data_IF_257346966009
#
_entry.id   IF_257346966009
#
_cell.length_a   1.000
_cell.length_b   1.000
_cell.length_c   1.000
_cell.angle_alpha   90.00
_cell.angle_beta   90.00
_cell.angle_gamma   90.00
#
_symmetry.space_group_name_H-M   'P 1'
#
loop_
_entity.id
_entity.type
_entity.pdbx_description
1 polymer ?
#
# COMPACT_ATOMS: atom_id res chain seq x y z
N UNK A 1 6.96 -17.46 -5.99
CA UNK A 1 7.25 -18.11 -4.44
C UNK A 1 6.31 -18.34 -3.71
N UNK A 2 6.47 -19.24 -2.61
CA UNK A 2 5.32 -19.26 -1.62
C UNK A 2 6.12 -19.58 -0.20
N UNK A 3 5.34 -18.91 0.31
CA UNK A 3 5.87 -18.75 2.14
C UNK A 3 4.73 -19.27 2.75
N UNK A 4 5.38 -20.93 3.40
CA UNK A 4 4.40 -21.54 3.95
C UNK A 4 3.91 -20.85 5.61
N UNK A 5 5.10 -20.10 6.08
CA UNK A 5 5.12 -19.35 7.51
C UNK A 5 5.14 -17.88 7.48
N UNK A 6 4.64 -16.64 6.59
CA UNK A 6 4.57 -15.26 7.08
C UNK A 6 3.97 -15.03 7.88
N UNK A 7 4.35 -13.66 8.82
CA UNK A 7 3.67 -13.07 9.45
C UNK A 7 3.65 -11.64 9.48
N UNK A 8 2.67 -10.73 9.30
CA UNK A 8 2.49 -9.24 9.74
C UNK A 8 2.92 -9.49 11.13
N UNK A 9 4.11 -8.64 11.01
CA UNK A 9 4.68 -7.78 12.32
C UNK A 9 3.60 -7.08 13.71
N UNK A 10 2.70 -6.62 13.02
CA UNK A 10 1.61 -5.67 13.75
C UNK A 10 0.58 -6.32 13.29
N UNK A 11 -1.23 -6.09 13.67
CA UNK A 11 -2.79 -6.45 13.36
C UNK A 11 -2.70 -5.13 13.07
N UNK A 12 -2.08 -3.71 13.08
CA UNK A 12 -2.71 -2.27 12.96
C UNK A 12 -1.66 -1.81 12.04
N UNK A 13 -2.03 -0.77 11.35
CA UNK A 13 -1.05 -0.18 9.82
C UNK A 13 0.49 0.59 10.12
N UNK A 14 0.26 1.49 11.64
CA UNK A 14 1.62 2.15 11.59
C UNK A 14 2.23 1.36 12.41
N UNK A 15 2.42 0.30 13.57
CA UNK A 15 3.18 -0.90 13.54
C UNK A 15 3.90 -1.51 12.61
N UNK A 16 3.25 -2.05 11.72
CA UNK A 16 3.15 -2.45 10.64
C UNK A 16 4.34 -1.83 9.60
N UNK A 17 4.09 -1.06 9.40
CA UNK A 17 4.64 0.16 8.66
C UNK A 17 5.96 0.37 9.28
N UNK A 18 6.06 1.08 10.61
CA UNK A 18 7.26 1.12 10.95
C UNK A 18 8.52 -0.21 11.03
N UNK A 19 7.49 -1.18 11.31
CA UNK A 19 8.42 -2.73 11.32
C UNK A 19 9.13 -2.70 9.72
N UNK A 20 8.47 -2.79 9.30
CA UNK A 20 8.73 -2.96 7.72
C UNK A 20 10.12 -1.70 7.23
N UNK A 21 10.12 -0.10 7.71
CA UNK A 21 10.46 1.01 6.88
C UNK A 21 12.04 0.62 7.70
N UNK A 22 11.77 -0.15 8.98
CA UNK A 22 13.36 0.06 9.78
C UNK A 22 13.87 -1.53 10.17
N UNK A 23 12.74 -2.38 9.32
CA UNK A 23 13.30 -3.75 9.78
C UNK A 23 14.04 -4.06 11.20
N UNK A 24 12.60 -3.92 11.96
CA UNK A 24 12.44 -3.55 13.37
C UNK A 24 11.31 -4.01 13.88
N UNK A 25 11.24 -5.19 14.85
CA UNK A 25 10.00 -5.38 15.77
C UNK A 25 9.47 -4.46 16.11
N UNK A 26 8.07 -4.21 16.34
CA UNK A 26 6.96 -3.48 16.90
C UNK A 26 7.61 -3.15 18.10
N UNK A 27 7.65 -4.11 19.28
CA UNK A 27 8.31 -4.44 20.13
C UNK A 27 9.33 -3.85 20.79
N UNK A 28 10.44 -3.54 19.55
CA UNK A 28 11.61 -3.19 19.96
C UNK A 28 11.86 -1.63 19.68
N UNK A 29 10.51 -0.86 18.98
CA UNK A 29 10.17 0.17 18.79
C UNK A 29 9.35 0.32 19.44
N UNK A 30 8.86 0.00 20.88
CA UNK A 30 7.88 0.82 21.40
C UNK A 30 6.42 1.33 21.03
N UNK A 31 6.27 0.88 19.65
CA UNK A 31 5.32 1.14 18.27
C UNK A 31 4.46 -0.32 18.58
N UNK A 32 3.34 -0.24 19.28
CA UNK A 32 2.22 -1.25 19.62
C UNK A 32 0.94 -1.06 19.16
N UNK A 33 0.22 0.68 18.96
CA UNK A 33 -0.74 0.83 18.50
C UNK A 33 -0.63 2.33 17.29
N UNK A 34 -1.81 2.46 16.84
CA UNK A 34 -1.93 3.87 16.13
C UNK A 34 -1.81 5.13 16.66
N UNK A 35 -1.51 5.53 17.96
CA UNK A 35 -1.08 6.39 18.91
C UNK A 35 0.65 6.57 18.94
N UNK A 36 0.79 7.28 18.07
CA UNK A 36 2.17 7.61 17.80
C UNK A 36 2.94 8.53 18.64
N UNK A 37 2.34 9.31 19.76
CA UNK A 37 3.08 10.12 20.48
C UNK A 37 3.96 9.69 21.40
N UNK A 38 4.00 8.62 21.47
CA UNK A 38 4.95 7.86 22.92
C UNK A 38 5.71 7.05 21.47
N UNK A 39 5.59 6.41 20.48
CA UNK A 39 6.54 5.57 19.73
C UNK A 39 7.10 6.97 18.86
N UNK A 40 6.74 7.75 18.62
CA UNK A 40 7.52 8.99 17.38
C UNK A 40 9.03 9.59 18.50
N UNK A 41 9.02 9.18 19.15
CA UNK A 41 10.50 9.49 19.75
C UNK A 41 11.72 8.31 19.84
N UNK A 42 11.33 6.61 19.94
CA UNK A 42 11.84 5.98 19.74
C UNK A 42 12.38 5.14 19.03
N UNK A 43 11.99 5.47 17.62
CA UNK A 43 12.23 5.45 15.92
C UNK A 43 13.08 6.95 15.81
N UNK A 44 13.10 7.54 16.28
CA UNK A 44 13.93 8.43 15.61
C UNK A 44 15.41 8.25 15.27
N UNK A 45 15.94 8.61 14.91
CA UNK A 45 17.17 8.19 14.40
C UNK A 45 18.04 6.63 14.29
N UNK A 46 16.79 5.86 13.80
CA UNK A 46 16.86 4.47 13.50
C UNK A 46 16.56 5.05 11.58
N UNK A 47 17.67 3.70 11.33
CA UNK A 47 18.20 3.98 9.81
C UNK A 47 16.67 3.62 9.44
N UNK A 48 16.20 3.73 7.98
CA UNK A 48 15.30 3.26 7.42
C UNK A 48 15.95 2.71 6.12
N UNK A 49 14.79 1.60 5.72
CA UNK A 49 15.42 1.22 4.26
C UNK A 49 16.51 2.19 3.20
N UNK A 50 15.70 3.41 3.00
CA UNK A 50 15.73 3.83 1.54
C UNK A 50 17.62 4.86 2.18
N UNK A 51 17.49 4.89 3.40
CA UNK A 51 18.81 5.70 4.15
C UNK A 51 19.79 4.66 4.02
N UNK A 52 19.63 3.01 4.18
CA UNK A 52 20.37 1.98 4.15
C UNK A 52 21.50 1.60 2.65
N UNK A 53 19.95 2.19 1.83
CA UNK A 53 20.52 1.69 0.61
C UNK A 53 21.51 2.76 0.23
N UNK A 54 20.83 4.24 0.69
CA UNK A 54 21.89 5.38 0.10
C UNK A 54 22.96 5.32 0.92
N UNK A 55 23.23 4.81 1.89
CA UNK A 55 24.29 4.78 2.59
C UNK A 55 25.42 3.78 1.96
N UNK A 56 25.08 2.98 1.07
CA UNK A 56 25.57 1.91 0.57
C UNK A 56 26.00 2.34 -0.69
N UNK A 57 24.91 3.21 -1.44
CA UNK A 57 25.38 3.30 -2.72
C UNK A 57 24.58 4.79 -2.95
N UNK A 58 24.99 5.92 -2.87
CA UNK A 58 24.68 7.22 -2.90
C UNK A 58 23.36 8.06 -3.98
N UNK A 59 24.00 6.74 -4.82
CA UNK A 59 23.40 7.01 -6.36
C UNK A 59 21.99 6.25 -6.56
N UNK A 60 21.91 5.39 -5.39
CA UNK A 60 20.19 5.24 -5.07
C UNK A 60 19.11 5.90 -4.89
N UNK A 61 18.20 6.52 -6.04
CA UNK A 61 17.04 6.77 -5.93
C UNK A 61 16.09 6.18 -5.30
N UNK A 62 14.82 6.73 -4.34
CA UNK A 62 13.82 5.97 -3.69
C UNK A 62 12.78 6.86 -3.87
N UNK A 63 11.37 6.43 -3.78
CA UNK A 63 10.20 6.54 -4.63
C UNK A 63 9.42 6.18 -3.41
N UNK A 64 8.30 6.71 -2.64
CA UNK A 64 6.96 6.16 -2.14
C UNK A 64 5.35 6.22 -2.51
N UNK A 65 4.69 5.40 -2.84
CA UNK A 65 3.70 6.16 -3.45
C UNK A 65 2.47 5.17 -2.69
N UNK A 66 1.20 6.36 -2.62
CA UNK A 66 0.10 5.75 -1.67
C UNK A 66 0.45 5.56 0.02
N UNK A 67 -0.25 4.72 0.30
CA UNK A 67 -0.69 5.34 1.80
C UNK A 67 0.92 4.92 2.94
N UNK A 68 0.87 5.95 3.92
CA UNK A 68 2.13 6.38 4.12
C UNK A 68 2.11 5.89 5.89
N UNK A 69 0.92 6.56 6.42
CA UNK A 69 0.46 6.29 7.43
C UNK A 69 1.70 6.35 9.22
N UNK A 70 2.51 6.94 8.66
CA UNK A 70 3.60 7.14 9.52
C UNK A 70 3.27 8.53 10.22
N UNK A 71 2.82 9.44 11.28
CA UNK A 71 2.11 10.29 11.40
C UNK A 71 3.78 11.25 12.00
N UNK A 72 4.34 10.10 12.42
CA UNK A 72 5.66 11.38 13.11
C UNK A 72 7.04 11.14 12.04
N UNK A 73 6.67 11.24 10.88
CA UNK A 73 7.83 11.06 9.98
C UNK A 73 7.65 11.41 8.51
N UNK A 74 7.86 12.06 8.14
CA UNK A 74 7.47 12.53 6.52
C UNK A 74 8.31 11.14 6.12
N UNK A 75 7.98 11.20 4.56
CA UNK A 75 8.43 10.45 3.54
C UNK A 75 10.28 10.88 3.20
N UNK A 76 10.12 12.23 2.83
CA UNK A 76 11.40 12.56 2.35
C UNK A 76 12.08 12.25 4.39
N UNK A 77 11.96 12.67 5.56
CA UNK A 77 12.76 12.22 6.46
C UNK A 77 13.27 10.75 6.26
N UNK A 78 12.46 9.91 6.38
CA UNK A 78 12.75 8.51 5.93
C UNK A 78 13.89 8.53 4.91
N UNK A 79 14.10 9.52 4.09
CA UNK A 79 15.09 8.86 2.80
C UNK A 79 14.45 8.88 1.36
N UNK A 80 13.29 9.20 1.28
CA UNK A 80 12.18 9.32 -0.17
C UNK A 80 12.56 10.68 -0.83
N UNK A 81 13.21 10.16 -2.03
CA UNK A 81 13.55 11.75 -3.03
C UNK A 81 12.21 12.01 -3.50
N UNK A 82 11.34 10.93 -4.23
CA UNK A 82 10.11 10.86 -5.57
C UNK A 82 9.09 10.38 -4.00
N UNK A 83 8.46 11.58 -3.43
CA UNK A 83 6.79 10.75 -2.85
C UNK A 83 5.49 11.46 -3.24
N UNK A 84 4.40 11.11 -3.62
CA UNK A 84 3.16 11.75 -4.24
C UNK A 84 2.96 12.55 -3.26
N UNK A 85 3.18 12.68 -2.01
CA UNK A 85 2.92 13.92 -1.18
C UNK A 85 4.09 14.55 -0.47
N UNK A 86 4.37 15.90 -0.18
CA UNK A 86 5.27 16.07 0.93
C UNK A 86 5.15 15.30 2.35
N UNK A 87 3.99 15.85 2.44
CA UNK A 87 3.49 15.30 4.03
C UNK A 87 2.87 13.46 4.37
N UNK A 88 3.46 12.90 3.20
CA UNK A 88 3.20 11.40 3.01
C UNK A 88 1.25 11.75 3.24
N UNK A 89 1.15 10.26 2.76
CA UNK A 89 -0.53 9.89 2.69
C UNK A 89 -1.24 8.92 3.99
N UNK A 90 -1.28 9.94 4.89
CA UNK A 90 -2.19 8.77 6.18
C UNK A 90 -2.76 7.88 6.01
N UNK A 91 -4.26 7.85 6.55
CA UNK A 91 -4.86 6.58 5.94
C UNK A 91 -5.32 7.29 4.75
N UNK A 92 -5.19 8.18 3.58
CA UNK A 92 -5.43 9.27 2.55
C UNK A 92 -6.06 10.34 2.71
N UNK A 93 -5.23 10.44 4.12
CA UNK A 93 -5.47 12.28 4.28
C UNK A 93 -5.44 12.82 3.39
N UNK A 94 -6.78 14.04 3.19
CA UNK A 94 -6.49 15.06 1.82
C UNK A 94 -7.24 14.41 0.37
N UNK A 95 -6.93 13.11 -0.29
CA UNK A 95 -7.28 12.56 -1.09
C UNK A 95 -7.97 11.53 -1.43
N UNK A 96 -8.20 10.30 -0.42
CA UNK A 96 -8.60 9.61 -0.35
C UNK A 96 -9.86 9.01 0.60
N UNK A 97 -9.91 9.57 1.62
CA UNK A 97 -10.30 9.54 3.09
C UNK A 97 -11.01 10.32 3.96
N UNK A 98 -10.83 11.78 3.45
CA UNK A 98 -11.64 12.98 3.73
C UNK A 98 -13.05 12.74 3.57
N UNK A 99 -13.57 12.45 1.92
CA UNK A 99 -14.48 11.76 2.12
C UNK A 99 -14.63 10.27 1.34
N UNK A 100 -14.40 9.02 2.72
CA UNK A 100 -15.20 7.69 1.97
C UNK A 100 -15.83 7.67 0.87
N UNK A 101 -16.38 8.50 1.19
CA UNK A 101 -18.14 8.70 0.29
C UNK A 101 -17.83 9.06 -0.87
N UNK A 102 -17.35 9.97 -1.42
CA UNK A 102 -16.99 10.60 -2.22
C UNK A 102 -16.29 9.50 -3.25
N UNK A 103 -16.99 9.35 -4.45
CA UNK A 103 -17.02 8.91 -5.38
C UNK A 103 -15.79 9.01 -6.05
N UNK A 104 -14.50 8.27 -6.03
CA UNK A 104 -13.20 7.75 -6.94
C UNK A 104 -13.68 6.89 -8.14
N UNK A 105 -12.98 7.65 -9.15
CA UNK A 105 -13.36 6.73 -10.66
C UNK A 105 -13.71 5.40 -10.79
N UNK A 106 -14.59 5.10 -11.28
CA UNK A 106 -14.61 3.94 -11.22
C UNK A 106 -14.56 2.94 -11.83
N UNK A 107 -13.01 3.43 -12.91
CA UNK A 107 -11.91 2.69 -13.62
C UNK A 107 -10.65 2.26 -12.87
N UNK A 108 -10.70 3.17 -11.76
CA UNK A 108 -9.30 3.71 -10.62
C UNK A 108 -9.96 3.49 -8.97
N UNK A 109 -10.54 2.21 -8.77
CA UNK A 109 -10.90 2.02 -7.35
C UNK A 109 -9.70 2.37 -6.21
N UNK A 110 -9.89 2.88 -5.07
CA UNK A 110 -8.51 3.34 -4.20
C UNK A 110 -7.71 3.52 -5.00
N UNK A 111 -7.73 4.47 -6.03
CA UNK A 111 -6.53 4.47 -6.83
C UNK A 111 -5.22 3.45 -7.27
N UNK A 112 -5.70 2.30 -7.64
CA UNK A 112 -5.04 1.22 -7.53
C UNK A 112 -4.45 1.11 -8.94
N UNK A 113 -4.84 1.93 -10.40
CA UNK A 113 -4.17 1.94 -10.99
C UNK A 113 -3.24 3.03 -11.32
N UNK A 114 -3.90 4.49 -11.00
CA UNK A 114 -2.96 5.40 -10.97
C UNK A 114 -1.93 5.49 -10.12
N UNK A 115 -1.80 4.64 -9.19
CA UNK A 115 -0.77 4.55 -7.88
C UNK A 115 0.53 3.45 -8.49
N UNK A 116 -0.33 2.45 -9.44
CA UNK A 116 0.54 1.48 -10.13
C UNK A 116 1.65 2.11 -11.27
N UNK A 117 0.49 2.92 -12.25
CA UNK A 117 1.29 3.87 -13.32
C UNK A 117 2.21 4.79 -12.87
N UNK A 118 2.06 5.50 -11.89
CA UNK A 118 3.36 6.30 -10.90
C UNK A 118 4.65 5.57 -10.89
N UNK A 119 4.42 4.48 -10.26
CA UNK A 119 5.20 3.52 -10.11
C UNK A 119 5.85 3.15 -11.41
N UNK A 120 5.01 2.51 -12.27
CA UNK A 120 6.03 2.27 -13.08
C UNK A 120 6.50 3.52 -14.06
N UNK A 121 6.34 4.87 -13.95
CA UNK A 121 6.52 5.85 -14.56
C UNK A 121 7.74 6.27 -14.16
N UNK A 122 7.93 5.97 -12.49
CA UNK A 122 9.31 6.41 -11.48
C UNK A 122 10.60 4.93 -12.46
N UNK A 123 10.10 3.65 -12.12
CA UNK A 123 10.79 3.03 -12.53
C UNK A 123 11.42 2.89 -14.10
N UNK A 124 11.04 3.02 -15.05
CA UNK A 124 11.22 3.52 -16.23
C UNK A 124 12.11 4.92 -16.32
N UNK A 125 12.00 5.62 -15.16
CA UNK A 125 12.96 7.20 -15.74
C UNK A 125 14.22 6.51 -14.97
N UNK A 126 14.36 5.71 -13.82
CA UNK A 126 15.55 5.49 -12.98
C UNK A 126 15.98 4.35 -13.91
N UNK A 127 15.47 3.46 -14.58
CA UNK A 127 15.95 2.46 -15.90
C UNK A 127 16.89 3.17 -16.91
N UNK A 128 16.15 3.76 -17.52
CA UNK A 128 16.68 4.87 -18.72
C UNK A 128 17.73 5.77 -17.84
N UNK A 129 17.62 6.23 -16.98
CA UNK A 129 18.82 6.63 -16.51
C UNK A 129 20.43 6.27 -15.78
N UNK A 130 19.72 4.99 -15.84
CA UNK A 130 20.62 4.05 -15.41
C UNK A 130 20.88 3.94 -13.77
N UNK A 131 20.07 4.13 -12.85
CA UNK A 131 20.52 4.39 -11.57
C UNK A 131 19.81 3.29 -11.14
N UNK A 132 20.35 2.45 -9.95
CA UNK A 132 19.86 2.20 -9.01
C UNK A 132 18.84 2.57 -8.17
N UNK A 133 17.33 1.82 -7.66
CA UNK A 133 16.76 2.67 -7.23
C UNK A 133 15.81 1.47 -5.87
N UNK A 134 15.10 1.95 -5.39
CA UNK A 134 13.74 1.68 -4.45
C UNK A 134 12.75 2.18 -4.29
N UNK A 135 12.04 1.55 -4.75
CA UNK A 135 10.20 1.77 -4.69
C UNK A 135 9.80 1.04 -3.78
N UNK A 136 8.62 1.52 -3.06
CA UNK A 136 7.36 1.50 -2.08
C UNK A 136 6.31 1.68 -2.36
N UNK A 137 5.56 0.88 -3.09
CA UNK A 137 3.87 1.10 -3.93
C UNK A 137 3.25 0.10 -2.70
N UNK A 138 2.70 1.61 -2.05
CA UNK A 138 1.83 1.01 -0.91
C UNK A 138 0.69 1.22 -0.93
N UNK A 139 -0.76 0.16 -1.70
CA UNK A 139 -1.85 0.15 -1.73
C UNK A 139 -2.37 0.78 -0.78
N UNK A 140 -3.91 1.19 -1.16
CA UNK A 140 -5.13 1.28 0.17
C UNK A 140 -6.25 -0.06 0.12
N UNK A 141 -5.73 -0.66 -0.92
CA UNK A 141 -5.88 -1.69 -0.93
C UNK A 141 -5.25 -2.74 0.11
N UNK A 142 -6.08 -3.60 1.04
CA UNK A 142 -7.22 -3.98 0.96
C UNK A 142 -8.14 -3.51 1.95
N UNK A 143 -7.73 -2.04 2.24
CA UNK A 143 -8.52 -1.48 3.66
C UNK A 143 -9.61 -1.08 3.55
N UNK A 144 -10.89 -0.90 4.78
CA UNK A 144 -12.03 -0.85 4.36
C UNK A 144 -11.60 0.80 3.75
N UNK A 145 -12.55 1.27 3.16
CA UNK A 145 -14.15 0.80 2.38
C UNK A 145 -13.74 -0.20 1.38
N UNK A 146 -14.59 -0.89 1.07
CA UNK A 146 -13.94 -2.38 -0.20
C UNK A 146 -14.49 -2.18 -1.02
N UNK A 147 -13.85 -1.43 -2.20
CA UNK A 147 -13.73 -1.04 -3.61
C UNK A 147 -13.39 -1.59 -4.40
N UNK A 148 -13.89 -1.82 -5.44
CA UNK A 148 -13.39 -2.98 -6.73
C UNK A 148 -13.86 -2.26 -7.98
N UNK A 149 -12.99 -2.66 -9.18
CA UNK A 149 -13.95 -2.28 -10.85
C UNK A 149 -15.28 -3.13 -10.80
N UNK A 150 -15.93 -2.61 -11.46
CA UNK A 150 -17.32 -3.54 -11.55
C UNK A 150 -17.90 -4.62 -12.00
N UNK A 151 -16.70 -5.08 -13.36
CA UNK A 151 -16.51 -6.22 -14.22
C UNK A 151 -16.17 -7.26 -13.41
N UNK A 152 -14.86 -6.79 -11.45
CA UNK A 152 -14.51 -7.76 -11.34
C UNK A 152 -15.67 -8.31 -10.02
N UNK A 153 -16.13 -7.46 -9.77
CA UNK A 153 -17.59 -7.14 -8.59
C UNK A 153 -18.40 -8.38 -9.81
N UNK A 154 -18.64 -8.17 -10.54
CA UNK A 154 -20.11 -9.28 -11.69
C UNK A 154 -19.78 -10.09 -11.57
N UNK A 155 -18.29 -10.56 -11.92
CA UNK A 155 -18.07 -12.00 -12.17
C UNK A 155 -17.48 -12.63 -10.60
N UNK A 156 -17.92 -11.78 -9.55
CA UNK A 156 -17.39 -12.41 -8.30
C UNK A 156 -19.41 -12.78 -7.68
N UNK A 157 -19.86 -11.85 -8.20
CA UNK A 157 -21.58 -12.36 -8.03
C UNK A 157 -21.92 -13.49 -8.86
N UNK A 158 -21.79 -13.40 -10.20
CA UNK A 158 -21.73 -14.41 -11.01
C UNK A 158 -21.47 -16.03 -10.79
N UNK A 159 -20.79 -16.36 -9.68
CA UNK A 159 -20.11 -17.52 -8.96
C UNK A 159 -20.95 -18.25 -8.62
N UNK A 160 -21.03 -19.83 -9.12
CA UNK A 160 -22.32 -20.97 -8.34
C UNK A 160 -22.44 -20.79 -7.32
N UNK A 161 -21.23 -20.72 -6.47
CA UNK A 161 -21.64 -20.20 -4.83
C UNK A 161 -21.11 -18.77 -4.49
N UNK A 162 -22.24 -18.17 -4.24
CA UNK A 162 -21.96 -16.64 -3.78
C UNK A 162 -21.09 -16.99 -2.57
N UNK A 163 -20.24 -16.06 -2.40
CA UNK A 163 -19.77 -15.70 -1.30
C UNK A 163 -20.63 -15.00 -0.01
N UNK A 164 -21.02 -15.91 0.97
CA UNK A 164 -21.86 -15.79 1.87
C UNK A 164 -21.55 -13.99 2.86
N UNK A 165 -22.66 -13.52 2.94
CA UNK A 165 -22.27 -12.10 3.31
C UNK A 165 -21.98 -12.78 4.94
N UNK A 166 -21.00 -11.88 5.43
CA UNK A 166 -20.72 -12.61 7.06
C UNK A 166 -21.55 -11.07 7.58
N UNK A 167 -22.55 -11.78 8.41
CA UNK A 167 -23.02 -10.26 9.17
C UNK A 167 -22.22 -10.27 10.14
N UNK A 168 -21.54 -8.53 10.14
CA UNK A 168 -20.47 -8.58 10.88
C UNK A 168 -20.79 -7.25 11.47
N UNK A 169 -21.14 -7.30 13.28
CA UNK A 169 -21.01 -6.37 13.77
C UNK A 169 -20.58 -4.99 14.17
N UNK A 170 -19.10 -5.57 13.16
CA UNK A 170 -18.43 -4.58 13.34
C UNK A 170 -18.45 -3.09 11.91
N UNK A 171 -19.90 -3.42 11.54
CA UNK A 171 -20.06 -2.47 10.28
C UNK A 171 -21.27 -1.42 11.42
N UNK A 172 -20.79 0.18 10.94
CA UNK A 172 -22.00 1.30 11.32
C UNK A 172 -23.01 0.87 10.96
N UNK A 173 -24.10 0.91 11.94
CA UNK A 173 -25.86 0.58 11.23
C UNK A 173 -25.94 1.64 10.05
N UNK A 174 -25.58 2.57 9.99
CA UNK A 174 -25.45 3.72 8.61
C UNK A 174 -24.44 3.34 7.75
N UNK A 175 -23.67 2.16 7.57
CA UNK A 175 -22.74 1.29 6.32
C UNK A 175 -23.73 1.40 5.31
N UNK A 176 -23.13 1.87 4.12
CA UNK A 176 -23.96 2.08 2.76
C UNK A 176 -24.44 0.20 2.71
N UNK A 177 -26.40 0.38 2.78
CA UNK A 177 -26.59 -1.15 2.26
C UNK A 177 -26.26 -2.23 1.83
N UNK A 178 -25.63 -2.04 0.63
CA UNK A 178 -25.08 -2.79 -0.44
C UNK A 178 -23.85 -2.78 0.43
N UNK A 179 -23.05 -2.33 1.04
CA UNK A 179 -21.89 -2.39 1.85
C UNK A 179 -22.24 -3.87 2.58
N UNK A 180 -23.03 -4.44 3.43
CA UNK A 180 -23.28 -5.01 4.47
C UNK A 180 -23.42 -6.59 3.86
N UNK A 181 -24.18 -6.33 2.73
CA UNK A 181 -24.45 -7.44 1.99
C UNK A 181 -23.77 -7.73 1.42
N UNK A 182 -22.74 -7.34 0.57
CA UNK A 182 -21.97 -7.18 -0.61
C UNK A 182 -19.76 -7.66 -0.20
N UNK A 183 -19.88 -7.49 1.63
CA UNK A 183 -18.90 -6.81 1.95
C UNK A 183 -17.58 -8.02 1.74
N UNK A 184 -17.75 -9.51 1.73
CA UNK A 184 -16.50 -10.37 1.42
C UNK A 184 -16.46 -10.71 -0.23
N UNK A 185 -17.67 -10.08 -1.19
CA UNK A 185 -17.59 -10.14 -2.57
C UNK A 185 -16.81 -8.96 -2.89
N UNK A 186 -16.70 -7.83 -2.64
CA UNK A 186 -16.37 -6.44 -3.04
C UNK A 186 -14.68 -6.39 -2.11
N UNK A 187 -14.32 -7.19 -1.24
CA UNK A 187 -13.16 -7.84 -0.39
C UNK A 187 -12.55 -8.92 -1.72
N UNK A 188 -13.17 -9.82 -2.03
CA UNK A 188 -12.51 -11.17 -2.95
C UNK A 188 -12.01 -9.81 -4.43
N UNK A 189 -13.27 -9.30 -4.85
CA UNK A 189 -12.83 -8.34 -6.11
C UNK A 189 -11.69 -7.51 -5.85
N UNK A 190 -11.53 -6.84 -5.02
CA UNK A 190 -11.03 -5.95 -4.63
C UNK A 190 -9.15 -6.56 -4.50
N UNK A 191 -9.35 -7.85 -3.75
CA UNK A 191 -7.72 -9.04 -4.09
C UNK A 191 -7.51 -8.83 -5.73
N UNK A 192 -8.55 -9.56 -6.45
CA UNK A 192 -7.88 -9.62 -7.86
C UNK A 192 -7.72 -8.39 -8.26
N UNK A 193 -7.79 -7.68 -8.25
CA UNK A 193 -7.83 -6.12 -9.01
C UNK A 193 -6.09 -5.46 -8.32
N UNK A 194 -6.27 -5.65 -7.23
CA UNK A 194 -4.81 -5.93 -6.65
C UNK A 194 -3.52 -6.25 -7.04
N UNK A 195 -4.07 -7.87 -7.28
CA UNK A 195 -3.48 -8.66 -8.42
C UNK A 195 -3.06 -8.67 -9.42
N UNK A 196 -4.23 -7.87 -9.99
CA UNK A 196 -4.11 -7.72 -11.49
C UNK A 196 -3.36 -6.61 -11.07
N UNK A 197 -3.15 -5.53 -11.08
CA UNK A 197 -1.66 -4.29 -10.37
C UNK A 197 -0.71 -4.84 -10.87
N UNK A 198 -0.99 -5.73 -9.39
CA UNK A 198 0.89 -5.94 -9.17
C UNK A 198 1.57 -6.89 -10.23
N UNK A 199 0.27 -7.67 -11.47
CA UNK A 199 0.94 -8.08 -12.04
C UNK A 199 1.48 -7.02 -13.44
N UNK A 200 0.58 -6.26 -13.85
CA UNK A 200 1.22 -5.35 -14.62
C UNK A 200 2.23 -4.43 -14.38
N UNK A 201 2.63 -4.44 -13.04
CA UNK A 201 4.15 -4.02 -12.50
C UNK A 201 5.05 -5.21 -12.85
N UNK A 202 4.99 -6.20 -12.64
CA UNK A 202 5.59 -6.92 -12.89
C UNK A 202 5.76 -7.22 -14.66
N UNK A 203 4.92 -7.28 -15.30
CA UNK A 203 4.87 -7.35 -16.81
C UNK A 203 5.68 -5.88 -17.20
N UNK A 204 5.63 -5.00 -16.37
CA UNK A 204 6.39 -3.83 -16.76
C UNK A 204 8.16 -3.96 -16.52
N UNK A 205 8.21 -4.36 -15.81
CA UNK A 205 9.72 -4.77 -15.16
C UNK A 205 10.64 -5.83 -15.89
N UNK A 206 9.88 -6.49 -16.49
CA UNK A 206 10.16 -7.55 -18.14
C UNK A 206 10.64 -7.13 -18.96
N UNK A 207 9.30 -6.28 -19.42
CA UNK A 207 9.17 -5.38 -20.75
C UNK A 207 10.76 -4.30 -20.62
N UNK A 208 10.92 -3.63 -19.27
CA UNK A 208 12.18 -2.92 -19.43
C UNK A 208 13.45 -4.02 -19.43
N UNK A 209 13.37 -5.27 -19.50
CA UNK A 209 14.67 -6.20 -19.18
C UNK A 209 15.38 -5.73 -17.91
N UNK A 210 14.62 -5.55 -16.96
CA UNK A 210 15.13 -5.70 -15.73
C UNK A 210 15.08 -6.44 -15.17
N UNK A 211 14.10 -7.53 -15.04
CA UNK A 211 13.78 -8.44 -14.20
C UNK A 211 14.68 -9.07 -13.79
N UNK A 212 15.87 -9.81 -14.28
CA UNK A 212 16.99 -10.11 -13.78
C UNK A 212 17.88 -9.60 -12.68
N UNK A 213 17.71 -8.17 -12.50
CA UNK A 213 18.52 -7.46 -11.94
C UNK A 213 17.62 -6.27 -10.71
N UNK A 214 16.12 -6.83 -10.99
CA UNK A 214 15.55 -6.60 -9.61
C UNK A 214 14.50 -7.30 -8.65
N UNK A 215 14.71 -6.77 -7.03
CA UNK A 215 13.87 -7.29 -6.37
C UNK A 215 12.17 -7.33 -6.45
N UNK A 216 11.72 -7.95 -6.17
CA UNK A 216 10.27 -7.58 -5.77
C UNK A 216 9.81 -8.30 -4.91
#
# INVERSE_FOLDING_TARGET
>A
MVFSDAYAPAPVCTPSRNAMLHGMTPARMLNSTLNTDRSSKEYRGKITIPQALKLANPDYVAAHFGKWHIPAMKPSDAGYDVTEKEKGTGNGEGDYLDDMRTHLPEDDPKRLFSLTQMTKDFISEQADAKRPFFVQLSHYSVHIWHDSLKETREKYRALPRPLKAVDSDYLPEDAIPDFKHNWLLNYAAMIEDTDRSFGDLLDHIEALGIDNNTYV
#
